data_IF_024248524520
#
_entry.id   IF_024248524520
#
_cell.length_a   1.000
_cell.length_b   1.000
_cell.length_c   1.000
_cell.angle_alpha   90.00
_cell.angle_beta   90.00
_cell.angle_gamma   90.00
#
_symmetry.space_group_name_H-M   'P 1'
#
loop_
_entity.id
_entity.type
_entity.pdbx_description
1 polymer ?
#
# COMPACT_ATOMS: atom_id res chain seq x y z
N UNK A 1 32.43 2.51 -8.71
CA UNK A 1 31.33 1.55 -9.35
C UNK A 1 30.87 2.09 -10.16
N UNK A 2 30.45 1.91 -11.52
CA UNK A 2 29.15 2.01 -12.38
C UNK A 2 27.59 1.73 -11.94
N UNK A 3 27.12 2.85 -12.20
CA UNK A 3 25.41 1.88 -11.78
C UNK A 3 25.01 1.15 -13.10
N UNK A 4 24.12 0.32 -11.97
CA UNK A 4 23.43 -0.90 -13.23
C UNK A 4 22.31 0.34 -13.64
N UNK A 5 22.12 -0.45 -14.96
CA UNK A 5 21.04 -0.05 -15.78
C UNK A 5 19.48 -0.43 -15.64
N UNK A 6 19.50 -1.34 -15.38
CA UNK A 6 18.13 -2.06 -15.10
C UNK A 6 17.41 -2.30 -14.13
N UNK A 7 17.57 -0.93 -13.19
CA UNK A 7 17.00 -0.74 -12.13
C UNK A 7 15.92 -0.27 -12.37
N UNK A 8 14.44 -0.45 -11.69
CA UNK A 8 13.11 -0.31 -12.07
C UNK A 8 13.19 1.36 -12.16
N UNK A 9 11.82 1.95 -12.66
CA UNK A 9 11.54 3.57 -12.80
C UNK A 9 11.14 3.71 -11.45
N UNK A 10 10.78 4.70 -11.11
CA UNK A 10 10.06 5.49 -9.73
C UNK A 10 8.71 4.94 -10.21
N UNK A 11 7.82 5.06 -10.59
CA UNK A 11 6.64 4.85 -11.01
C UNK A 11 6.74 3.22 -10.70
N UNK A 12 7.42 1.92 -11.58
CA UNK A 12 7.27 0.92 -11.37
C UNK A 12 7.36 0.79 -9.15
N UNK A 13 8.77 1.36 -8.84
CA UNK A 13 8.55 1.33 -7.80
C UNK A 13 7.74 1.68 -6.64
N UNK A 14 6.78 2.63 -6.59
CA UNK A 14 5.81 3.35 -6.52
C UNK A 14 4.86 2.35 -6.18
N UNK A 15 4.43 1.85 -7.55
CA UNK A 15 2.88 1.02 -7.75
C UNK A 15 3.31 -0.62 -6.42
N UNK A 16 4.45 -0.95 -6.80
CA UNK A 16 5.12 -1.98 -6.16
C UNK A 16 4.93 -2.13 -4.80
N UNK A 17 5.51 -0.56 -4.12
CA UNK A 17 4.73 -0.26 -2.86
C UNK A 17 3.31 -0.50 -2.90
N UNK A 18 2.85 0.42 -2.77
CA UNK A 18 1.16 0.01 -3.20
C UNK A 18 0.50 -1.44 -2.90
N UNK A 19 1.25 -2.00 -4.12
CA UNK A 19 0.75 -3.63 -4.55
C UNK A 19 0.91 -4.11 -3.41
N UNK A 20 1.97 -3.89 -2.76
CA UNK A 20 2.82 -4.82 -2.02
C UNK A 20 1.46 -4.20 -0.38
N UNK A 21 1.59 -3.03 -0.54
CA UNK A 21 0.59 -2.62 1.07
C UNK A 21 -0.79 -3.51 0.57
N UNK A 22 -1.56 -3.27 -0.19
CA UNK A 22 -2.71 -4.31 -0.74
C UNK A 22 -2.65 -5.86 -0.07
N UNK A 23 -1.30 -6.36 -0.23
CA UNK A 23 -1.29 -7.51 0.12
C UNK A 23 -1.68 -7.87 1.99
N UNK A 24 -1.52 -6.43 2.42
CA UNK A 24 -2.01 -6.75 4.16
C UNK A 24 -3.08 -6.69 4.14
N UNK A 25 -4.03 -6.47 3.15
CA UNK A 25 -5.75 -6.35 3.67
C UNK A 25 -6.13 -7.47 3.80
N UNK A 26 -7.60 -6.99 4.66
CA UNK A 26 -7.59 -8.30 4.84
C UNK A 26 -9.33 -8.57 4.65
N UNK A 27 -9.89 -7.57 3.47
CA UNK A 27 -10.86 -7.98 3.07
C UNK A 27 -10.97 -8.89 2.10
N UNK A 28 -11.98 -9.83 1.87
CA UNK A 28 -11.73 -11.11 1.42
C UNK A 28 -12.36 -10.97 -0.18
N UNK A 29 -12.91 -10.09 -0.35
CA UNK A 29 -13.34 -9.74 -1.54
C UNK A 29 -12.65 -8.69 -2.29
N UNK A 30 -12.11 -7.17 -2.14
CA UNK A 30 -11.08 -6.19 -2.69
C UNK A 30 -9.98 -6.23 -1.65
N UNK A 31 -8.53 -6.22 -2.39
CA UNK A 31 -7.68 -5.64 -2.07
C UNK A 31 -7.06 -4.56 -2.77
N UNK A 32 -6.56 -3.45 -2.02
CA UNK A 32 -6.71 -2.33 -2.61
C UNK A 32 -4.96 -1.60 -1.51
N UNK A 33 -4.22 -0.81 -1.94
CA UNK A 33 -2.94 -0.31 -1.79
C UNK A 33 -2.92 0.92 -2.26
N UNK A 34 -2.33 1.74 -1.80
CA UNK A 34 -1.62 3.18 -2.03
C UNK A 34 -0.35 3.68 -1.51
N UNK A 35 0.29 4.67 -2.15
CA UNK A 35 1.47 5.09 -2.11
C UNK A 35 1.44 6.74 -2.06
N UNK A 36 1.79 7.17 -1.15
CA UNK A 36 1.52 8.67 -0.86
C UNK A 36 3.18 9.25 -1.35
N UNK A 37 3.54 9.99 -2.28
CA UNK A 37 5.05 10.40 -2.18
C UNK A 37 5.07 12.18 -2.59
N UNK A 38 6.11 12.61 -2.01
CA UNK A 38 6.34 13.92 -2.23
C UNK A 38 6.71 13.84 -3.96
N UNK A 39 6.93 15.18 -4.04
CA UNK A 39 8.06 15.73 -5.22
C UNK A 39 8.98 15.46 -5.43
N UNK A 40 9.66 14.90 -4.18
CA UNK A 40 11.41 14.34 -4.07
C UNK A 40 11.77 13.11 -4.24
N UNK A 41 10.21 12.02 -4.55
CA UNK A 41 10.15 11.08 -5.30
C UNK A 41 10.64 10.27 -3.47
N UNK A 42 10.08 10.85 -2.36
CA UNK A 42 10.16 10.22 -1.09
C UNK A 42 8.92 9.94 -0.63
N UNK A 43 8.91 8.46 -0.42
CA UNK A 43 7.60 7.98 0.11
C UNK A 43 7.34 8.60 2.24
N UNK A 44 5.79 9.16 1.75
CA UNK A 44 5.49 10.07 2.58
C UNK A 44 4.50 9.07 3.74
N UNK A 45 4.01 8.33 2.83
CA UNK A 45 2.53 7.05 3.69
C UNK A 45 2.37 6.28 2.78
N UNK A 46 1.82 5.37 3.06
CA UNK A 46 1.65 3.85 2.85
C UNK A 46 0.05 3.74 3.32
N UNK A 47 -0.69 3.23 2.63
CA UNK A 47 -2.19 2.10 3.26
C UNK A 47 -2.54 1.31 2.01
N UNK A 48 -3.81 1.00 3.28
CA UNK A 48 -4.44 -0.43 2.48
C UNK A 48 -5.83 -0.21 3.21
N UNK A 49 -6.66 -1.14 2.15
CA UNK A 49 -8.09 -0.87 2.70
C UNK A 49 -8.41 -1.96 3.66
N UNK A 50 -9.69 -1.13 4.77
CA UNK A 50 -9.52 -2.04 5.76
C UNK A 50 -10.35 -1.05 7.18
N UNK A 51 -10.07 -1.41 8.28
CA UNK A 51 -10.17 -0.38 9.33
C UNK A 51 -9.81 0.69 9.86
N UNK A 52 -9.59 2.17 10.17
CA UNK A 52 -9.20 3.35 10.09
C UNK A 52 -7.91 2.77 10.93
N UNK A 53 -7.01 3.42 10.78
CA UNK A 53 -5.84 3.65 11.80
C UNK A 53 -6.01 3.91 13.21
N UNK A 54 -5.69 2.55 14.10
CA UNK A 54 -5.95 2.52 15.46
C UNK A 54 -6.83 1.83 16.18
N UNK A 55 -7.57 1.21 14.86
CA UNK A 55 -8.76 0.46 15.09
C UNK A 55 -8.33 -1.20 15.69
N UNK A 56 -9.12 -1.82 16.31
CA UNK A 56 -8.20 -3.28 16.52
C UNK A 56 -9.46 -4.29 15.48
N UNK A 57 -8.47 -5.07 14.74
CA UNK A 57 -8.87 -6.08 13.21
C UNK A 57 -9.88 -6.66 14.54
N UNK A 58 -9.58 -7.29 15.71
CA UNK A 58 -10.50 -8.11 16.15
C UNK A 58 -12.03 -7.55 16.65
N UNK A 59 -11.71 -6.38 17.07
CA UNK A 59 -12.91 -5.75 17.29
C UNK A 59 -14.05 -5.31 16.24
N UNK A 60 -13.52 -5.60 15.13
CA UNK A 60 -14.66 -5.47 14.22
C UNK A 60 -14.96 -6.42 12.99
N UNK A 61 -16.00 -6.40 12.45
CA UNK A 61 -16.20 -7.48 11.20
C UNK A 61 -16.09 -6.68 10.16
N UNK A 62 -15.37 -7.98 9.48
CA UNK A 62 -14.45 -7.89 8.30
C UNK A 62 -15.36 -8.14 6.73
N UNK A 63 -16.87 -8.34 7.32
CA UNK A 63 -17.93 -8.15 6.18
C UNK A 63 -18.14 -6.89 6.14
N UNK A 64 -18.65 -6.97 4.73
CA UNK A 64 -18.86 -5.76 4.59
C UNK A 64 -20.64 -5.36 4.96
N UNK A 65 -20.74 -4.03 5.62
CA UNK A 65 -22.42 -3.80 5.85
C UNK A 65 -22.98 -3.29 4.80
N UNK A 66 -22.94 -2.95 3.83
CA UNK A 66 -23.23 -2.06 2.87
C UNK A 66 -22.35 -1.54 1.76
#
# INVERSE_FOLDING_TARGET
MPKRSDYISWDEYFMGIAMLSACRSKDPNTQVGACIVNDRNRIMSVGYNGFPSGCDDDEFPWEREG
#
